data_IF_915694700771
#
_entry.id   IF_915694700771
#
_cell.length_a   1.000
_cell.length_b   1.000
_cell.length_c   1.000
_cell.angle_alpha   90.00
_cell.angle_beta   90.00
_cell.angle_gamma   90.00
#
_symmetry.space_group_name_H-M   'P 1'
#
loop_
_entity.id
_entity.type
_entity.pdbx_description
1 polymer ?
#
# COMPACT_ATOMS: atom_id res chain seq x y z
N UNK A 1 -16.55 2.08 8.77
CA UNK A 1 -16.58 1.00 9.31
C UNK A 1 -15.91 -0.09 8.04
N UNK A 2 -16.67 -0.32 6.83
CA UNK A 2 -15.54 -1.20 6.09
C UNK A 2 -14.58 -0.22 5.40
N UNK A 3 -15.24 1.22 5.00
CA UNK A 3 -13.94 2.16 4.28
C UNK A 3 -12.62 1.84 5.18
N UNK A 4 -12.10 1.84 6.54
CA UNK A 4 -10.95 2.01 6.75
C UNK A 4 -10.45 0.43 7.11
N UNK A 5 -11.16 -0.58 6.98
CA UNK A 5 -11.03 -2.17 6.69
C UNK A 5 -10.37 -1.99 5.33
N UNK A 6 -11.20 -1.32 4.36
CA UNK A 6 -10.57 -1.44 3.18
C UNK A 6 -9.37 -0.75 2.67
N UNK A 7 -9.08 0.59 3.45
CA UNK A 7 -8.27 0.97 3.32
C UNK A 7 -6.67 0.64 3.99
N UNK A 8 -6.79 -0.55 5.11
CA UNK A 8 -5.70 -1.08 6.04
C UNK A 8 -5.23 -2.19 4.82
N UNK A 9 -6.15 -2.90 4.54
CA UNK A 9 -6.05 -3.79 3.30
C UNK A 9 -5.46 -3.67 1.89
N UNK A 10 -5.85 -2.01 1.40
CA UNK A 10 -5.16 -1.52 0.51
C UNK A 10 -3.39 -1.25 0.43
N UNK A 11 -3.72 -0.48 1.70
CA UNK A 11 -2.17 0.31 1.24
C UNK A 11 -0.99 -0.97 2.03
N UNK A 12 -1.85 -2.15 2.45
CA UNK A 12 -1.24 -3.29 2.77
C UNK A 12 -0.52 -4.24 1.92
N UNK A 13 -1.75 -4.12 1.01
CA UNK A 13 -1.39 -4.86 -0.52
C UNK A 13 -0.71 -3.73 -1.11
N UNK A 14 0.05 -2.42 -1.12
CA UNK A 14 0.64 -1.64 -1.56
C UNK A 14 1.80 -2.29 -1.66
N UNK A 15 1.88 -1.92 -0.08
CA UNK A 15 3.35 -2.33 0.84
C UNK A 15 4.13 -3.37 0.14
N UNK A 16 3.27 -4.46 -0.03
CA UNK A 16 3.49 -5.82 -0.13
C UNK A 16 3.96 -6.05 -1.74
N UNK A 17 3.54 -5.39 -2.36
CA UNK A 17 3.80 -5.25 -3.66
C UNK A 17 5.21 -4.64 -3.90
N UNK A 18 5.22 -3.49 -3.55
CA UNK A 18 6.92 -2.98 -3.18
C UNK A 18 7.82 -3.82 -3.06
N UNK A 19 7.41 -4.44 -1.82
CA UNK A 19 8.54 -6.03 -1.36
C UNK A 19 8.35 -6.91 -2.21
N UNK A 20 7.60 -7.09 -3.05
CA UNK A 20 7.51 -8.37 -4.19
C UNK A 20 8.30 -8.04 -5.03
N UNK A 21 8.64 -6.56 -5.81
CA UNK A 21 9.21 -5.93 -6.49
C UNK A 21 11.32 -5.82 -5.91
N UNK A 22 11.38 -5.63 -5.06
CA UNK A 22 12.90 -5.49 -4.15
C UNK A 22 12.89 -7.16 -4.53
N UNK A 23 12.29 -7.69 -3.89
CA UNK A 23 12.68 -9.30 -3.64
C UNK A 23 13.08 -9.96 -4.93
N UNK A 24 12.14 -9.57 -5.85
CA UNK A 24 12.56 -10.31 -7.12
C UNK A 24 13.91 -9.43 -7.70
N UNK A 25 13.64 -8.24 -7.52
CA UNK A 25 15.35 -7.84 -8.15
C UNK A 25 16.74 -7.89 -7.83
N UNK A 26 16.43 -7.77 -5.80
CA UNK A 26 17.89 -8.46 -5.34
C UNK A 26 17.87 -9.85 -5.57
N UNK A 27 16.77 -10.98 -5.81
CA UNK A 27 17.25 -12.43 -6.51
C UNK A 27 17.48 -12.15 -8.46
N UNK A 28 17.22 -11.55 -8.83
CA UNK A 28 17.29 -11.51 -10.49
C UNK A 28 16.79 -12.13 -10.83
N UNK A 29 15.41 -12.18 -10.44
CA UNK A 29 14.31 -12.97 -10.95
C UNK A 29 12.87 -11.73 -11.22
N UNK A 30 12.10 -12.52 -11.82
CA UNK A 30 10.44 -11.45 -12.40
C UNK A 30 10.10 -11.64 -10.74
N UNK A 31 9.20 -10.79 -10.88
CA UNK A 31 8.08 -10.77 -10.16
C UNK A 31 7.03 -11.77 -10.21
N UNK A 32 6.49 -12.62 -9.11
CA UNK A 32 5.93 -13.67 -9.19
C UNK A 32 4.01 -13.05 -9.23
N UNK A 33 4.04 -13.49 -10.55
CA UNK A 33 2.57 -12.76 -10.87
C UNK A 33 1.08 -13.46 -9.99
N UNK A 34 1.45 -14.86 -9.23
CA UNK A 34 0.77 -15.91 -8.46
C UNK A 34 0.42 -14.44 -7.08
N UNK A 35 1.42 -14.02 -7.12
CA UNK A 35 1.93 -12.92 -5.56
C UNK A 35 1.10 -11.69 -5.69
N UNK A 36 1.40 -11.22 -6.96
CA UNK A 36 0.19 -10.01 -7.49
C UNK A 36 -0.97 -10.46 -8.02
N UNK A 37 -1.15 -11.38 -8.40
CA UNK A 37 -3.03 -12.13 -8.21
C UNK A 37 -3.45 -12.04 -6.79
N UNK A 38 -2.75 -12.13 -5.73
CA UNK A 38 -3.53 -12.76 -4.49
C UNK A 38 -3.02 -11.23 -3.95
N UNK A 39 -2.19 -10.40 -4.19
CA UNK A 39 -2.39 -9.31 -3.70
C UNK A 39 -3.52 -8.35 -4.08
N UNK A 40 -3.61 -8.25 -5.66
CA UNK A 40 -4.76 -7.72 -5.89
C UNK A 40 -6.31 -8.08 -5.02
N UNK A 41 -6.43 -9.14 -5.11
CA UNK A 41 -7.48 -9.73 -3.97
C UNK A 41 -7.61 -9.37 -2.62
N UNK A 42 -6.40 -9.48 -1.81
CA UNK A 42 -6.33 -8.57 -0.60
C UNK A 42 -6.83 -7.22 -0.84
N UNK A 43 -6.68 -6.66 -1.42
CA UNK A 43 -6.78 -4.96 -1.65
C UNK A 43 -7.81 -4.88 -1.51
N UNK A 44 -8.88 -5.64 -1.98
CA UNK A 44 -10.51 -5.91 -2.22
C UNK A 44 -11.09 -6.30 -0.97
N UNK A 45 -10.53 -6.72 0.38
CA UNK A 45 -10.89 -7.08 0.83
C UNK A 45 -10.83 -6.36 1.97
N UNK A 46 -11.65 -6.70 3.03
CA UNK A 46 -11.92 -5.00 4.17
C UNK A 46 -11.18 -6.28 5.22
N UNK A 47 -9.80 -5.84 5.69
CA UNK A 47 -9.67 -5.91 7.13
C UNK A 47 -10.29 -5.62 8.86
N UNK A 48 -10.57 -6.59 9.34
CA UNK A 48 -11.40 -6.62 10.53
C UNK A 48 -10.36 -5.73 11.51
N UNK A 49 -9.32 -5.90 11.65
CA UNK A 49 -8.42 -5.54 12.80
C UNK A 49 -7.61 -4.16 12.43
N UNK A 50 -8.00 -3.59 14.11
CA UNK A 50 -7.48 -2.08 13.40
C UNK A 50 -8.28 -1.05 13.27
N UNK A 51 -9.61 -1.26 12.64
CA UNK A 51 -10.10 -0.67 11.88
C UNK A 51 -10.87 0.62 13.05
N UNK A 52 -11.50 -0.03 14.22
CA UNK A 52 -11.93 1.09 15.13
C UNK A 52 -11.39 1.94 15.50
N UNK A 53 -9.77 1.53 15.56
CA UNK A 53 -8.73 2.45 15.87
C UNK A 53 -8.75 4.02 14.91
N UNK A 54 -8.60 3.43 13.13
CA UNK A 54 -8.62 4.24 12.48
C UNK A 54 -10.09 5.01 11.82
N UNK A 55 -10.88 4.26 12.15
CA UNK A 55 -12.34 5.22 12.62
C UNK A 55 -12.46 6.24 13.52
N UNK A 56 -11.76 6.06 14.14
CA UNK A 56 -12.00 7.00 15.89
C UNK A 56 -10.82 8.51 15.26
N UNK A 57 -9.92 8.38 14.58
CA UNK A 57 -8.89 9.69 14.07
C UNK A 57 -9.27 10.11 12.60
N UNK A 58 -9.69 9.53 12.00
CA UNK A 58 -9.36 10.39 10.82
C UNK A 58 -11.44 9.96 9.98
N UNK A 59 -11.94 10.74 9.50
CA UNK A 59 -13.08 11.25 9.05
C UNK A 59 -13.19 10.40 7.71
N UNK A 60 -14.35 10.02 7.46
CA UNK A 60 -14.71 9.03 6.05
C UNK A 60 -14.11 10.04 5.48
N UNK A 61 -14.48 11.24 4.54
CA UNK A 61 -14.14 12.23 3.61
C UNK A 61 -12.51 11.67 3.86
N UNK A 62 -11.96 11.96 4.52
CA UNK A 62 -10.25 11.85 4.38
C UNK A 62 -10.15 10.77 4.09
N UNK A 63 -11.13 9.69 4.91
CA UNK A 63 -10.20 7.88 4.30
C UNK A 63 -10.56 7.89 2.63
N UNK A 64 -11.62 8.50 2.37
CA UNK A 64 -11.77 7.57 1.38
C UNK A 64 -10.88 8.01 0.63
N UNK A 65 -10.59 9.80 0.69
CA UNK A 65 -9.31 9.99 -0.28
C UNK A 65 -8.04 9.20 -0.29
N UNK A 66 -7.63 9.31 0.64
CA UNK A 66 -6.62 8.32 0.75
C UNK A 66 -6.58 7.03 0.61
N UNK A 67 -7.95 6.31 0.86
CA UNK A 67 -7.92 5.25 0.05
C UNK A 67 -7.86 5.03 -1.40
N UNK A 68 -8.53 6.25 -2.00
CA UNK A 68 -8.59 6.14 -3.50
C UNK A 68 -7.18 6.08 -4.21
N UNK A 69 -6.25 7.04 -3.60
CA UNK A 69 -4.71 7.03 -4.11
C UNK A 69 -4.09 5.91 -3.82
N UNK A 70 -4.06 5.31 -2.87
CA UNK A 70 -3.83 4.05 -2.64
C UNK A 70 -4.15 2.81 -3.32
N UNK A 71 -5.25 3.13 -3.93
CA UNK A 71 -6.41 1.98 -4.61
C UNK A 71 -5.83 2.67 -5.99
N UNK A 72 -5.48 3.48 -6.15
CA UNK A 72 -4.82 3.81 -7.65
C UNK A 72 -2.84 3.32 -8.14
N UNK A 73 -2.26 3.53 -6.99
CA UNK A 73 -0.94 3.16 -7.20
C UNK A 73 -1.00 1.47 -6.84
N UNK A 74 -2.01 0.97 -6.33
CA UNK A 74 -2.18 -0.71 -6.59
C UNK A 74 -2.16 -0.53 -8.02
N UNK A 75 -3.24 -0.66 -8.15
CA UNK A 75 -3.83 -0.49 -10.13
C UNK A 75 -2.49 -0.86 -10.69
N UNK A 76 -1.80 0.72 -10.84
CA UNK A 76 -0.50 0.76 -11.51
C UNK A 76 0.54 0.15 -11.22
N UNK A 77 0.14 -0.30 -10.22
CA UNK A 77 1.61 -1.45 -10.05
C UNK A 77 1.39 -2.90 -10.39
N UNK A 78 0.57 -3.36 -10.30
CA UNK A 78 -0.45 -4.60 -10.71
C UNK A 78 -0.27 -4.69 -12.46
N UNK A 79 -0.84 -3.36 -12.99
CA UNK A 79 -0.15 -3.64 -14.22
C UNK A 79 1.00 -3.40 -15.00
N UNK A 80 2.01 -2.86 -14.07
CA UNK A 80 3.03 -2.88 -14.56
C UNK A 80 3.74 -3.76 -14.35
N UNK A 81 3.59 -4.80 -13.02
CA UNK A 81 4.05 -5.91 -13.11
C UNK A 81 3.85 -7.12 -14.59
N UNK A 82 2.50 -7.00 -14.85
CA UNK A 82 1.93 -8.04 -15.49
C UNK A 82 2.22 -7.23 -16.97
N UNK A 83 2.86 -6.15 -17.01
CA UNK A 83 3.15 -5.56 -18.40
C UNK A 83 4.72 -6.27 -19.08
N UNK A 84 4.85 -7.33 -20.01
CA UNK A 84 5.71 -7.67 -20.18
C UNK A 84 6.86 -6.42 -20.98
N UNK A 85 6.05 -5.76 -21.60
CA UNK A 85 7.13 -4.19 -22.03
C UNK A 85 8.08 -3.42 -21.30
N UNK A 86 7.46 -3.48 -20.30
CA UNK A 86 8.04 -2.60 -19.27
C UNK A 86 9.48 -3.33 -18.86
N UNK A 87 10.88 -2.09 -18.79
CA UNK A 87 11.52 -2.79 -18.51
C UNK A 87 11.76 -2.80 -16.66
N UNK A 88 12.50 -3.57 -16.29
CA UNK A 88 12.48 -2.91 -15.04
C UNK A 88 13.06 -1.79 -14.25
N UNK A 89 13.56 -0.60 -15.03
CA UNK A 89 13.63 0.98 -14.86
C UNK A 89 12.37 1.20 -14.78
N UNK A 90 11.52 1.11 -15.64
CA UNK A 90 10.64 1.76 -15.76
C UNK A 90 9.42 1.04 -14.74
N UNK A 91 9.43 -0.05 -14.23
CA UNK A 91 8.69 -0.79 -13.19
C UNK A 91 9.42 0.14 -11.96
N UNK A 92 10.67 0.14 -11.20
CA UNK A 92 10.66 0.81 -10.47
C UNK A 92 10.49 2.19 -10.20
N UNK A 93 10.51 3.05 -11.30
CA UNK A 93 10.15 4.13 -10.88
C UNK A 93 8.63 4.31 -10.41
N UNK A 94 7.72 3.42 -10.87
CA UNK A 94 6.12 3.12 -10.57
C UNK A 94 6.32 2.76 -8.78
N UNK A 95 7.18 2.00 -8.85
CA UNK A 95 7.42 1.35 -7.58
C UNK A 95 7.49 2.54 -6.45
N UNK A 96 8.61 3.17 -6.51
CA UNK A 96 9.29 4.63 -5.87
C UNK A 96 8.25 5.70 -6.09
N UNK A 97 7.12 5.45 -6.99
CA UNK A 97 6.06 6.94 -6.63
C UNK A 97 5.30 6.21 -5.52
N UNK A 98 5.12 4.77 -5.56
CA UNK A 98 4.29 4.21 -4.83
C UNK A 98 4.51 3.74 -3.57
N UNK A 99 5.73 4.33 -3.39
CA UNK A 99 6.55 4.28 -2.05
C UNK A 99 6.54 5.39 -1.32
N UNK A 100 6.50 6.54 -2.02
CA UNK A 100 6.46 8.18 -1.83
C UNK A 100 4.83 7.99 -1.45
N UNK A 101 4.09 7.70 -2.18
CA UNK A 101 2.88 7.83 -1.54
C UNK A 101 1.92 7.25 -0.48
N UNK A 102 2.88 5.71 -0.15
CA UNK A 102 2.56 5.25 1.04
C UNK A 102 3.27 6.14 2.66
N UNK A 103 4.46 6.57 2.03
CA UNK A 103 5.07 7.66 3.33
C UNK A 103 4.27 8.83 2.99
N UNK A 104 3.72 9.64 2.30
CA UNK A 104 2.69 10.69 2.42
C UNK A 104 1.24 10.21 3.08
N UNK A 105 0.64 9.38 2.74
CA UNK A 105 -0.51 8.78 3.23
C UNK A 105 -0.61 8.11 4.87
N UNK A 106 0.82 7.46 5.14
CA UNK A 106 0.94 7.67 6.63
C UNK A 106 1.18 8.81 7.47
N UNK A 107 1.98 9.39 7.23
CA UNK A 107 2.54 10.74 7.51
C UNK A 107 0.95 11.61 7.73
N UNK A 108 0.23 11.53 6.87
CA UNK A 108 -1.04 12.40 7.25
C UNK A 108 -2.04 11.70 8.02
N UNK A 109 -1.79 10.58 8.15
CA UNK A 109 -2.56 9.49 9.31
C UNK A 109 -1.89 10.23 10.94
N UNK A 110 -0.17 10.34 10.61
CA UNK A 110 0.47 10.65 12.12
C UNK A 110 0.08 11.95 12.72
N UNK A 111 -0.55 13.16 11.27
CA UNK A 111 -0.72 14.68 11.90
C UNK A 111 -2.28 14.56 12.44
N UNK A 112 -3.26 13.37 12.43
CA UNK A 112 -4.45 13.15 12.99
C UNK A 112 -4.10 12.35 14.37
N UNK A 113 -3.31 12.06 14.33
CA UNK A 113 -3.25 11.16 15.98
C UNK A 113 -1.88 11.34 16.53
N UNK A 114 -1.47 12.84 16.73
CA UNK A 114 -0.57 13.15 17.66
C UNK A 114 0.52 12.36 17.30
N UNK A 115 1.06 12.60 16.10
CA UNK A 115 1.94 12.01 15.41
C UNK A 115 2.76 10.85 15.53
N UNK A 116 1.64 9.86 15.74
CA UNK A 116 1.55 8.37 16.06
C UNK A 116 0.61 7.63 14.90
N UNK A 117 1.47 6.41 14.78
CA UNK A 117 0.42 5.42 13.49
C UNK A 117 -0.36 4.73 14.46
N UNK A 118 -1.72 4.49 14.46
CA UNK A 118 -2.79 3.99 15.10
C UNK A 118 -2.44 2.41 15.40
N UNK A 119 -1.42 2.03 14.46
CA UNK A 119 -1.86 0.65 14.56
C UNK A 119 -0.22 -0.39 14.34
N UNK A 120 0.16 -1.16 15.30
CA UNK A 120 1.59 -1.63 14.47
C UNK A 120 1.71 -2.25 13.02
N UNK A 121 0.68 -2.38 12.07
CA UNK A 121 0.48 -3.09 10.95
C UNK A 121 1.12 -1.49 10.38
N UNK A 122 0.50 -0.14 10.43
CA UNK A 122 0.67 1.33 9.59
C UNK A 122 2.20 1.23 10.14
N UNK A 123 2.75 0.88 11.84
CA UNK A 123 4.08 1.21 11.70
C UNK A 123 4.95 0.38 11.17
N UNK A 124 4.83 -1.16 11.26
CA UNK A 124 5.69 -2.04 10.31
C UNK A 124 5.68 -1.16 9.18
N UNK A 125 4.38 -0.83 8.56
CA UNK A 125 4.54 -0.20 6.84
C UNK A 125 5.51 1.06 6.92
N UNK A 126 5.28 2.08 7.63
CA UNK A 126 6.24 3.40 7.71
C UNK A 126 7.93 2.58 7.87
N UNK A 127 8.35 1.71 8.46
CA UNK A 127 9.66 1.40 8.42
C UNK A 127 9.86 0.46 7.62
N UNK A 128 9.19 -0.50 7.00
CA UNK A 128 9.63 -1.03 5.97
C UNK A 128 9.65 -0.32 4.12
N UNK A 129 8.94 0.71 4.79
CA UNK A 129 8.96 1.96 3.13
C UNK A 129 9.78 2.72 3.30
N UNK A 130 10.90 2.79 4.71
CA UNK A 130 11.96 3.62 4.94
C UNK A 130 10.96 5.22 4.95
N UNK A 131 9.89 5.40 5.27
CA UNK A 131 9.40 7.06 5.94
C UNK A 131 10.29 6.66 7.48
#
# INVERSE_FOLDING_TARGET
MDIAGLFVASVSALGSLIQAFYTARDSNKKVDNRKVRLLQKRAKKPLKVGIKTIDAIIDDKLLAALSSNIEKHNKILIEAFTNSQLSDAEKAVKVEEARIQICKTLFEIKKFNNDQLPTKRLEQLWLSNQC
#
